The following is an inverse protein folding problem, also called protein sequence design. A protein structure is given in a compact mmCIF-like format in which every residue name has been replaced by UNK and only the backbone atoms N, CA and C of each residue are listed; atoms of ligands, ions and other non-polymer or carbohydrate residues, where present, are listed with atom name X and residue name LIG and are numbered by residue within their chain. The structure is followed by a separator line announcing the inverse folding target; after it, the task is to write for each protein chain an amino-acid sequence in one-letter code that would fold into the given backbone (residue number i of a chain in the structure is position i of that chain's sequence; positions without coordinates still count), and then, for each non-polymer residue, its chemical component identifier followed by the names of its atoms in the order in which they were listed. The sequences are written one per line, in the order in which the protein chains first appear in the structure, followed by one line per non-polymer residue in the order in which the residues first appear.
data_IF_628392043427
#
_entry.id   IF_628392043427
#
_cell.length_a   1.000
_cell.length_b   1.000
_cell.length_c   1.000
_cell.angle_alpha   90.00
_cell.angle_beta   90.00
_cell.angle_gamma   90.00
#
_symmetry.space_group_name_H-M   'P 1'
#
loop_
_entity.id
_entity.type
_entity.pdbx_description
1 polymer ?
#
# COMPACT_ATOMS: atom_id res chain seq x y z
N UNK A 1 33.78 -76.53 6.38
CA UNK A 1 33.33 -76.16 5.25
C UNK A 1 31.62 -75.15 6.14
N UNK A 2 31.62 -74.10 6.53
CA UNK A 2 30.51 -73.37 6.50
C UNK A 2 30.87 -71.83 6.74
N UNK A 3 30.62 -70.91 5.36
CA UNK A 3 30.94 -69.55 6.14
C UNK A 3 29.40 -69.04 6.31
N UNK A 4 29.68 -68.41 6.75
CA UNK A 4 28.45 -67.60 7.45
C UNK A 4 28.05 -66.30 6.61
N UNK A 5 27.14 -66.21 6.10
CA UNK A 5 27.08 -65.12 5.26
C UNK A 5 26.00 -63.77 5.78
N UNK A 6 26.56 -63.02 7.00
CA UNK A 6 25.89 -61.87 7.10
C UNK A 6 25.09 -60.95 6.14
N UNK A 7 24.20 -61.18 5.62
CA UNK A 7 23.58 -60.16 4.72
C UNK A 7 23.08 -58.71 5.63
N UNK A 8 24.04 -57.97 5.70
CA UNK A 8 24.17 -56.32 6.10
C UNK A 8 24.25 -55.47 5.34
N UNK A 9 23.13 -55.03 4.22
CA UNK A 9 22.64 -53.57 3.13
C UNK A 9 21.75 -53.47 3.18
N UNK A 10 20.98 -52.56 3.35
CA UNK A 10 19.43 -51.66 3.16
C UNK A 10 18.99 -50.60 3.51
N UNK A 11 19.43 -50.66 4.60
CA UNK A 11 19.14 -49.83 5.56
C UNK A 11 19.35 -48.21 5.95
N UNK A 12 21.28 -48.00 5.24
CA UNK A 12 21.73 -46.83 5.07
C UNK A 12 21.32 -46.20 3.83
N UNK A 13 20.92 -46.53 2.56
CA UNK A 13 20.34 -45.66 1.10
C UNK A 13 19.04 -45.29 1.49
N UNK A 14 18.15 -45.60 1.92
CA UNK A 14 17.13 -44.78 2.45
C UNK A 14 17.26 -44.02 3.47
N UNK A 15 17.99 -43.96 4.22
CA UNK A 15 18.50 -43.09 6.06
C UNK A 15 19.16 -42.03 5.06
N UNK A 16 19.79 -42.21 4.24
CA UNK A 16 21.01 -41.04 3.16
C UNK A 16 19.64 -40.58 2.06
N UNK A 17 18.90 -41.03 1.42
CA UNK A 17 18.16 -40.38 0.46
C UNK A 17 17.02 -39.37 1.40
N UNK A 18 16.70 -39.86 2.59
CA UNK A 18 15.61 -39.40 3.30
C UNK A 18 16.53 -37.87 3.91
N UNK A 19 17.36 -38.16 4.51
CA UNK A 19 18.31 -36.86 4.89
C UNK A 19 18.42 -36.00 3.94
N UNK A 20 18.73 -36.40 2.58
CA UNK A 20 19.36 -35.25 1.45
C UNK A 20 17.82 -34.99 0.96
N UNK A 21 16.40 -35.90 1.09
CA UNK A 21 15.40 -34.88 0.85
C UNK A 21 15.01 -33.91 1.74
N UNK A 22 15.35 -34.76 2.72
CA UNK A 22 15.11 -33.42 3.92
C UNK A 22 15.78 -31.77 3.71
N UNK A 23 17.06 -32.28 3.57
CA UNK A 23 17.93 -30.93 3.98
C UNK A 23 18.11 -30.12 2.36
N UNK A 24 17.24 -30.26 1.13
CA UNK A 24 16.76 -29.61 -0.26
C UNK A 24 15.55 -29.22 0.08
N UNK A 25 14.25 -30.00 0.97
CA UNK A 25 13.68 -29.13 1.28
C UNK A 25 13.39 -28.09 2.33
N UNK A 26 14.40 -28.59 3.41
CA UNK A 26 14.94 -27.03 4.48
C UNK A 26 15.83 -26.19 3.44
N UNK A 27 16.51 -26.19 2.51
CA UNK A 27 17.02 -25.38 1.48
C UNK A 27 15.89 -24.30 0.70
N UNK A 28 14.98 -25.31 0.23
CA UNK A 28 13.88 -24.17 -0.50
C UNK A 28 13.46 -23.77 0.36
N UNK A 29 12.60 -24.10 1.64
CA UNK A 29 12.32 -23.06 2.89
C UNK A 29 13.06 -22.02 3.05
N UNK A 30 14.10 -21.74 3.52
CA UNK A 30 15.25 -21.08 3.72
C UNK A 30 15.33 -20.25 2.35
N UNK A 31 15.38 -20.75 1.12
CA UNK A 31 15.42 -19.71 -0.33
C UNK A 31 14.25 -19.08 -0.68
N UNK A 32 13.10 -19.58 -0.15
CA UNK A 32 11.84 -19.10 0.08
C UNK A 32 11.39 -17.91 0.99
N UNK A 33 12.22 -18.03 2.40
CA UNK A 33 11.95 -17.19 3.22
C UNK A 33 13.58 -15.71 2.83
N UNK A 34 14.06 -16.33 2.20
CA UNK A 34 15.02 -15.24 2.06
C UNK A 34 14.52 -14.05 0.76
N UNK A 35 13.62 -14.37 -0.38
CA UNK A 35 13.04 -13.51 -1.13
C UNK A 35 12.32 -12.73 -0.51
N UNK A 36 11.59 -12.81 0.72
CA UNK A 36 11.13 -11.36 1.54
C UNK A 36 11.85 -10.42 1.71
N UNK A 37 13.42 -10.50 2.11
CA UNK A 37 14.02 -10.02 3.09
C UNK A 37 14.59 -8.81 1.89
N UNK A 38 14.48 -9.30 0.96
CA UNK A 38 15.45 -7.83 -0.38
C UNK A 38 14.16 -6.81 -0.12
N UNK A 39 13.87 -6.28 0.24
CA UNK A 39 13.50 -4.55 0.76
C UNK A 39 14.26 -3.67 -0.64
N UNK A 40 13.61 -3.63 -1.63
CA UNK A 40 13.93 -2.91 -2.88
C UNK A 40 13.93 -1.29 -2.36
N UNK A 41 14.83 -0.29 -2.59
CA UNK A 41 15.18 0.91 -2.34
C UNK A 41 15.01 1.76 -3.77
N UNK A 42 13.82 2.72 -4.02
CA UNK A 42 13.85 4.06 -4.64
C UNK A 42 14.33 5.05 -4.06
N UNK A 43 15.19 5.61 -4.98
CA UNK A 43 15.17 7.48 -4.31
C UNK A 43 14.98 7.95 -5.79
N UNK A 44 15.25 8.91 -5.24
CA UNK A 44 14.87 10.48 -6.15
C UNK A 44 13.53 11.42 -6.38
N UNK A 45 13.47 11.54 -7.23
CA UNK A 45 12.07 12.21 -7.72
C UNK A 45 10.73 11.13 -7.82
N UNK A 46 9.48 11.20 -7.45
CA UNK A 46 8.34 10.72 -7.33
C UNK A 46 7.85 11.57 -7.66
N UNK A 47 6.47 11.06 -8.38
CA UNK A 47 5.31 11.62 -8.82
C UNK A 47 3.82 11.13 -7.20
N UNK A 48 3.36 12.77 -6.92
CA UNK A 48 2.42 12.33 -5.52
C UNK A 48 1.21 12.70 -6.49
N UNK A 49 0.56 11.13 -6.38
CA UNK A 49 -0.69 10.88 -6.71
C UNK A 49 -2.05 11.30 -5.61
N UNK A 50 -2.20 11.21 -4.63
CA UNK A 50 -3.08 11.67 -3.73
C UNK A 50 -1.87 11.38 -2.01
N UNK A 51 -2.30 11.58 -1.06
CA UNK A 51 -2.22 12.01 0.25
C UNK A 51 -1.13 10.15 0.74
N UNK A 52 -1.34 9.72 -0.08
CA UNK A 52 -0.66 8.27 0.64
C UNK A 52 -0.63 7.34 -0.60
N UNK A 53 -0.60 7.93 -2.06
CA UNK A 53 0.41 7.21 -3.03
C UNK A 53 1.19 7.86 -3.73
N UNK A 54 2.02 7.11 -4.28
CA UNK A 54 3.58 7.87 -4.93
C UNK A 54 3.02 7.33 -6.13
N UNK A 55 4.05 7.89 -6.89
CA UNK A 55 4.53 6.71 -8.49
C UNK A 55 5.82 7.39 -8.77
N UNK A 56 6.44 6.08 -9.41
CA UNK A 56 7.86 6.58 -10.19
C UNK A 56 7.76 5.29 -11.26
N UNK A 57 7.78 6.10 -12.78
CA UNK A 57 7.55 5.49 -14.04
C UNK A 57 6.22 4.55 -14.04
N UNK A 58 6.45 3.08 -14.24
CA UNK A 58 5.28 2.25 -14.03
C UNK A 58 4.21 2.00 -12.62
N UNK A 59 5.51 2.05 -11.46
CA UNK A 59 5.41 1.84 -10.25
C UNK A 59 5.00 2.78 -9.39
N UNK A 60 4.21 2.18 -8.76
CA UNK A 60 2.71 2.92 -8.00
C UNK A 60 3.49 2.68 -6.48
N UNK A 61 3.34 3.04 -5.32
CA UNK A 61 3.80 2.40 -4.09
C UNK A 61 2.97 3.38 -3.29
N UNK A 62 2.26 2.46 -1.78
CA UNK A 62 1.52 2.94 -1.22
C UNK A 62 2.36 3.07 0.31
N UNK A 63 2.08 4.56 0.94
CA UNK A 63 3.01 4.79 2.33
C UNK A 63 2.08 3.47 3.16
N UNK A 64 2.95 2.96 4.47
CA UNK A 64 2.71 2.33 5.33
C UNK A 64 1.85 2.72 6.31
N UNK A 65 1.26 2.08 7.16
CA UNK A 65 0.65 2.96 8.76
C UNK A 65 -0.43 4.01 8.81
N UNK A 66 -1.03 4.58 7.57
CA UNK A 66 -1.52 5.36 7.20
C UNK A 66 -2.51 5.57 6.30
N UNK A 67 -3.40 6.35 6.35
CA UNK A 67 -4.76 6.22 5.46
C UNK A 67 -5.04 7.83 5.37
N UNK A 68 -4.45 8.39 4.14
CA UNK A 68 -4.77 10.00 4.18
C UNK A 68 -6.16 10.11 2.88
N UNK A 69 -6.82 11.61 3.08
CA UNK A 69 -7.94 11.36 2.21
C UNK A 69 -7.71 11.58 0.90
N UNK A 70 -8.63 10.79 0.04
CA UNK A 70 -8.19 10.43 -1.22
C UNK A 70 -8.69 11.59 -2.26
N UNK A 71 -7.85 11.92 -3.32
CA UNK A 71 -7.62 13.18 -3.80
C UNK A 71 -9.45 13.71 -4.19
N UNK A 72 -10.38 13.26 -4.33
CA UNK A 72 -11.24 14.17 -4.64
C UNK A 72 -12.37 14.18 -3.21
N UNK A 73 -11.79 13.78 -2.26
CA UNK A 73 -12.26 13.89 -0.84
C UNK A 73 -12.49 15.35 -0.39
N UNK A 74 -13.58 15.80 0.17
CA UNK A 74 -14.23 17.08 0.78
C UNK A 74 -14.10 16.87 2.17
N UNK A 75 -13.76 17.59 3.12
CA UNK A 75 -13.74 17.60 4.49
C UNK A 75 -14.95 18.94 5.14
N UNK A 76 -15.37 19.35 6.07
CA UNK A 76 -15.50 20.01 6.56
C UNK A 76 -15.11 21.30 7.54
N UNK A 77 -14.89 22.48 7.59
CA UNK A 77 -14.62 23.04 8.65
C UNK A 77 -14.83 24.67 8.94
N UNK A 78 -15.45 24.09 10.10
CA UNK A 78 -16.34 25.55 10.53
C UNK A 78 -17.95 25.76 9.45
N UNK A 79 -18.26 24.18 8.86
CA UNK A 79 -19.50 24.08 8.02
C UNK A 79 -19.48 24.56 7.16
N UNK A 80 -18.34 25.02 6.50
CA UNK A 80 -17.51 25.06 4.92
C UNK A 80 -17.21 23.84 4.60
N UNK A 81 -17.14 23.20 3.27
CA UNK A 81 -16.50 22.47 2.60
C UNK A 81 -15.28 22.98 1.97
N UNK A 82 -13.75 21.88 1.96
CA UNK A 82 -12.45 22.44 1.99
C UNK A 82 -12.42 21.06 1.11
N UNK A 83 -11.12 20.96 0.32
CA UNK A 83 -11.09 19.93 -0.66
C UNK A 83 -9.60 19.39 0.23
N UNK A 84 -9.68 18.23 1.22
CA UNK A 84 -8.89 17.83 2.47
C UNK A 84 -7.74 16.83 1.28
N UNK A 85 -8.82 16.17 0.45
CA UNK A 85 -7.70 15.62 -0.66
C UNK A 85 -6.78 16.16 -1.45
N UNK A 86 -6.85 17.34 -1.86
CA UNK A 86 -6.27 18.49 -2.65
C UNK A 86 -5.04 18.62 -1.18
N UNK A 87 -5.07 18.97 -0.29
CA UNK A 87 -4.19 19.35 0.33
C UNK A 87 -3.54 18.47 1.32
N UNK A 88 -4.03 16.90 1.46
CA UNK A 88 -3.34 16.57 1.78
C UNK A 88 -1.94 15.65 0.90
N UNK A 89 -2.41 15.64 -0.64
CA UNK A 89 -1.44 15.69 -1.92
C UNK A 89 -0.40 16.74 -1.37
N UNK A 90 -0.96 17.57 -1.20
CA UNK A 90 0.35 19.07 -1.38
C UNK A 90 1.04 18.74 -0.03
N UNK A 91 0.65 18.11 0.70
CA UNK A 91 1.65 18.03 2.12
C UNK A 91 3.03 17.05 1.93
N UNK A 92 1.89 15.85 1.06
CA UNK A 92 3.12 14.87 0.99
C UNK A 92 3.87 15.46 -0.04
N UNK A 93 3.36 16.09 -1.21
CA UNK A 93 4.50 16.51 -1.98
C UNK A 93 5.80 17.28 -1.39
N UNK A 94 5.29 18.22 -0.46
CA UNK A 94 6.28 18.78 0.59
C UNK A 94 7.09 18.08 0.75
N UNK A 95 6.50 16.79 1.51
CA UNK A 95 7.80 15.85 1.91
C UNK A 95 8.60 15.22 1.30
N UNK A 96 7.78 14.84 -0.20
CA UNK A 96 8.85 14.63 -0.89
C UNK A 96 9.66 15.31 -2.08
N UNK A 97 9.49 16.22 -1.43
CA UNK A 97 10.71 17.30 -2.11
C UNK A 97 11.87 17.11 -2.17
N UNK A 98 12.55 17.17 -0.24
CA UNK A 98 13.83 17.06 -0.49
C UNK A 98 14.68 15.92 -1.59
N UNK A 99 15.90 16.41 -1.42
CA UNK A 99 16.72 15.49 -2.62
C UNK A 99 17.19 14.06 -2.44
N UNK A 100 17.14 13.95 -0.84
CA UNK A 100 17.28 12.60 0.37
C UNK A 100 16.08 11.63 0.17
N UNK A 101 15.04 12.52 -0.17
CA UNK A 101 13.61 11.43 -0.62
C UNK A 101 13.49 9.99 -1.06
N UNK A 102 13.20 8.98 -0.09
CA UNK A 102 13.55 7.40 -0.69
C UNK A 102 12.86 7.03 -0.02
N UNK A 103 12.10 5.98 -0.74
CA UNK A 103 10.98 4.57 -0.24
C UNK A 103 11.60 3.16 -0.30
N UNK A 104 11.61 2.63 0.17
CA UNK A 104 12.20 1.03 0.59
C UNK A 104 10.64 0.06 0.97
N UNK A 105 10.86 -0.97 0.20
CA UNK A 105 9.42 -1.62 0.72
C UNK A 105 9.75 -3.10 -0.50
N UNK A 106 9.03 -4.15 -0.04
CA UNK A 106 9.32 -5.47 -0.24
C UNK A 106 7.80 -5.91 -0.55
N UNK A 107 6.53 -6.21 -0.35
CA UNK A 107 5.46 -6.53 -0.43
C UNK A 107 4.51 -5.32 -1.12
N UNK A 108 3.62 -6.13 -1.89
CA UNK A 108 2.70 -5.72 -2.92
C UNK A 108 1.39 -5.90 -2.02
N UNK A 109 0.09 -4.07 -2.02
CA UNK A 109 -1.11 -4.83 -1.77
C UNK A 109 -2.13 -5.30 -3.03
N UNK A 110 -3.11 -5.61 -2.62
CA UNK A 110 -4.47 -6.30 -4.21
C UNK A 110 -4.12 -5.45 -5.30
N UNK A 111 -3.70 -4.51 -5.08
CA UNK A 111 -4.29 -3.67 -6.16
C UNK A 111 -2.45 -3.45 -7.01
N UNK A 112 -1.90 -4.08 -6.87
CA UNK A 112 -0.31 -4.23 -7.23
C UNK A 112 0.74 -3.14 -6.90
N UNK A 113 0.54 -2.21 -5.91
CA UNK A 113 0.83 -1.13 -5.49
C UNK A 113 2.10 -1.79 -4.58
N UNK A 114 3.39 -1.39 -4.60
CA UNK A 114 4.33 -1.67 -3.70
C UNK A 114 3.99 -0.76 -2.13
N UNK A 115 3.99 -1.54 -1.31
CA UNK A 115 3.55 -1.10 0.27
C UNK A 115 4.91 -0.39 0.93
N UNK A 116 5.19 0.34 0.87
CA UNK A 116 6.41 0.50 1.48
C UNK A 116 6.90 2.09 2.80
N UNK A 117 7.79 2.23 3.36
CA UNK A 117 7.96 3.46 3.84
C UNK A 117 8.57 3.94 3.23
N UNK A 118 8.47 5.35 3.29
CA UNK A 118 9.25 6.76 2.78
C UNK A 118 9.84 7.48 3.87
N UNK A 119 11.66 7.97 3.49
CA UNK A 119 11.90 9.22 4.60
C UNK A 119 12.72 9.72 3.80
N UNK A 120 12.61 10.92 4.55
CA UNK A 120 13.29 12.31 4.16
C UNK A 120 13.98 13.00 4.86
N UNK A 121 15.30 13.51 4.92
CA UNK A 121 15.91 14.17 6.38
C UNK A 121 16.14 12.76 7.63
N UNK A 122 16.15 12.17 7.07
CA UNK A 122 15.78 10.79 7.98
C UNK A 122 14.73 10.89 8.86
N UNK A 123 13.69 11.60 8.56
CA UNK A 123 12.65 11.44 9.50
C UNK A 123 11.48 10.42 8.25
N UNK A 124 10.57 9.90 9.12
CA UNK A 124 9.18 9.30 8.39
C UNK A 124 8.17 9.20 8.21
N UNK A 125 7.94 9.61 6.55
CA UNK A 125 6.78 10.46 6.01
C UNK A 125 5.70 10.24 6.91
N UNK A 126 5.89 9.27 6.92
CA UNK A 126 3.69 8.58 7.54
C UNK A 126 3.45 9.14 8.52
N UNK A 127 4.86 9.08 9.36
CA UNK A 127 4.52 10.39 10.72
C UNK A 127 4.60 11.31 10.48
N UNK A 128 5.36 11.92 9.40
CA UNK A 128 5.12 13.53 9.24
C UNK A 128 3.83 13.67 9.18
N UNK A 129 2.76 12.52 7.81
CA UNK A 129 1.24 12.97 7.30
C UNK A 129 0.76 12.96 8.12
N UNK A 130 0.69 12.22 9.22
CA UNK A 130 -0.22 12.22 10.68
C UNK A 130 0.22 13.06 11.61
N UNK A 131 1.36 13.62 11.97
CA UNK A 131 1.82 14.94 12.84
C UNK A 131 1.18 16.06 12.65
N UNK A 132 1.36 16.18 10.58
CA UNK A 132 0.67 17.16 10.43
C UNK A 132 -1.15 17.25 10.04
N UNK A 133 -1.87 16.19 10.30
CA UNK A 133 -3.24 15.80 10.39
C UNK A 133 -3.75 15.47 9.27
N UNK A 134 -2.86 15.50 8.07
CA UNK A 134 -3.37 15.26 7.16
C UNK A 134 -3.74 13.28 6.57
N UNK A 135 -3.46 12.63 7.49
CA UNK A 135 -3.79 10.67 7.43
C UNK A 135 -4.51 10.83 8.76
N UNK A 136 -5.25 9.50 9.15
CA UNK A 136 -5.27 8.76 10.02
C UNK A 136 -4.36 7.60 10.06
N UNK A 137 -3.44 7.35 11.35
CA UNK A 137 -3.07 5.89 11.58
C UNK A 137 -3.33 4.56 11.12
N UNK A 138 -3.49 4.09 10.44
CA UNK A 138 -4.28 2.89 10.30
C UNK A 138 -3.37 1.20 10.94
N UNK A 139 -2.85 1.76 11.98
CA UNK A 139 -1.72 0.40 12.68
C UNK A 139 -2.40 0.73 14.13
N UNK A 140 -2.89 -0.35 15.00
CA UNK A 140 -3.16 0.03 16.66
C UNK A 140 -2.08 0.73 17.33
N UNK A 141 -0.81 0.51 17.18
CA UNK A 141 0.05 0.94 17.93
C UNK A 141 1.24 2.49 17.31
N UNK A 142 0.95 2.17 15.59
CA UNK A 142 1.69 3.11 14.88
C UNK A 142 1.04 4.49 14.90
N UNK A 143 2.18 5.41 15.30
CA UNK A 143 1.55 6.85 14.59
C UNK A 143 0.80 7.35 15.77
N UNK A 144 0.35 6.27 16.92
CA UNK A 144 -0.68 6.93 17.48
C UNK A 144 -0.89 8.25 18.34
N UNK A 145 0.65 8.49 18.73
CA UNK A 145 0.97 9.57 19.67
C UNK A 145 1.08 11.27 18.67
N UNK A 146 1.39 10.73 17.69
CA UNK A 146 1.35 11.64 16.28
C UNK A 146 -0.15 12.02 16.26
N UNK A 147 -1.28 11.30 16.10
CA UNK A 147 -2.28 11.25 15.85
C UNK A 147 -3.31 12.39 16.70
N UNK A 148 -2.96 11.68 17.77
CA UNK A 148 -3.27 11.73 19.70
C UNK A 148 -3.02 13.85 19.52
N UNK A 149 -1.69 13.94 18.88
CA UNK A 149 -1.38 15.18 18.86
C UNK A 149 -1.98 16.63 17.64
N UNK A 150 -2.45 15.74 16.90
CA UNK A 150 -3.07 16.26 15.56
C UNK A 150 -4.19 16.66 16.06
N UNK A 151 -4.85 15.56 16.64
CA UNK A 151 -6.19 15.65 16.81
C UNK A 151 -6.44 16.91 18.25
N UNK A 152 -5.43 16.97 19.18
CA UNK A 152 -5.17 18.11 20.41
C UNK A 152 -5.51 18.99 19.65
N UNK A 153 -4.53 19.42 19.16
CA UNK A 153 -4.09 20.39 18.02
C UNK A 153 -5.31 20.94 17.39
N UNK A 154 -5.89 20.43 16.60
CA UNK A 154 -7.02 20.02 15.22
C UNK A 154 -6.43 20.65 14.34
N UNK A 155 -5.24 19.78 14.10
CA UNK A 155 -4.29 20.02 12.99
C UNK A 155 -5.35 19.05 11.28
N UNK A 156 -5.17 20.13 10.24
CA UNK A 156 -5.53 19.22 9.25
C UNK A 156 -7.01 18.74 9.02
N UNK A 157 -7.46 17.80 8.75
CA UNK A 157 -9.11 16.78 8.59
C UNK A 157 -9.16 16.96 10.42
N UNK A 158 -8.43 17.11 11.25
CA UNK A 158 -9.01 17.01 12.78
C UNK A 158 -9.49 18.40 13.19
N UNK A 159 -9.28 19.32 12.37
CA UNK A 159 -10.05 20.91 12.52
C UNK A 159 -11.47 20.67 12.71
N UNK A 160 -12.03 19.95 12.21
CA UNK A 160 -13.18 19.92 11.59
C UNK A 160 -14.02 18.51 11.50
N UNK A 161 -15.14 18.25 10.35
CA UNK A 161 -15.62 16.79 10.34
C UNK A 161 -14.96 16.25 9.35
N UNK A 162 -14.97 15.30 9.28
CA UNK A 162 -14.59 14.21 7.91
C UNK A 162 -15.04 12.95 7.91
N UNK A 163 -15.13 12.51 6.76
CA UNK A 163 -15.56 10.97 6.49
C UNK A 163 -14.14 10.15 6.69
N UNK A 164 -13.96 8.93 7.48
CA UNK A 164 -12.53 8.32 7.44
C UNK A 164 -12.01 7.84 5.66
N UNK A 165 -10.99 7.90 4.84
CA UNK A 165 -10.64 7.63 3.56
C UNK A 165 -10.92 6.00 3.89
N UNK A 166 -11.07 5.42 4.27
CA UNK A 166 -11.54 3.92 4.48
C UNK A 166 -12.98 3.56 4.07
N UNK A 167 -13.82 5.08 4.68
CA UNK A 167 -15.18 4.93 4.48
C UNK A 167 -15.73 5.49 3.18
N UNK A 168 -14.62 6.54 2.92
CA UNK A 168 -15.09 7.21 1.47
C UNK A 168 -14.78 6.78 0.04
N UNK A 169 -13.89 5.68 0.57
CA UNK A 169 -13.51 4.42 -0.65
C UNK A 169 -14.57 3.48 -0.74
N UNK A 170 -15.14 2.93 0.24
CA UNK A 170 -16.06 1.98 0.11
C UNK A 170 -17.46 3.10 -0.52
N UNK A 171 -18.17 4.04 0.05
CA UNK A 171 -19.01 4.44 -0.40
C UNK A 171 -19.24 5.31 -1.96
N UNK A 172 -17.70 5.83 -2.38
CA UNK A 172 -17.46 5.93 -3.66
C UNK A 172 -17.22 5.35 -4.41
N UNK A 173 -16.64 3.80 -3.97
CA UNK A 173 -16.51 2.81 -5.48
C UNK A 173 -17.95 2.08 -5.89
N UNK A 174 -18.72 2.20 -4.87
CA UNK A 174 -20.22 1.87 -5.39
C UNK A 174 -20.61 2.72 -6.44
N UNK A 175 -20.14 3.72 -6.38
CA UNK A 175 -21.23 5.15 -7.05
C UNK A 175 -20.14 4.79 -8.29
N UNK A 176 -18.92 4.42 -8.81
CA UNK A 176 -17.99 4.17 -10.18
C UNK A 176 -18.69 2.72 -10.62
N UNK A 177 -19.36 1.79 -9.85
CA UNK A 177 -20.02 0.83 -10.11
C UNK A 177 -21.38 0.86 -10.66
N UNK A 178 -22.30 1.67 -10.07
CA UNK A 178 -23.13 1.98 -10.39
C UNK A 178 -23.35 2.90 -12.03
N UNK A 179 -22.01 3.48 -12.51
CA UNK A 179 -22.32 4.05 -13.72
C UNK A 179 -22.15 2.90 -15.08
N UNK A 180 -22.86 1.68 -15.08
CA UNK A 180 -22.74 0.96 -16.17
C UNK A 180 -23.70 1.26 -17.22
N UNK A 181 -23.19 0.89 -18.34
CA UNK A 181 -24.00 1.44 -19.76
C UNK A 181 -24.76 2.35 -20.49
N UNK A 182 -24.58 4.26 -19.57
CA UNK A 182 -25.31 4.88 -20.11
C UNK A 182 -24.39 5.59 -21.43
N UNK A 183 -22.64 5.24 -21.47
CA UNK A 183 -22.04 5.79 -22.26
C UNK A 183 -22.11 4.60 -23.58
N UNK A 184 -22.07 3.30 -23.10
CA UNK A 184 -22.59 2.05 -24.48
C UNK A 184 -23.61 1.89 -25.09
N UNK A 185 -24.93 2.67 -24.16
CA UNK A 185 -26.38 2.51 -25.02
C UNK A 185 -26.69 3.83 -26.18
N UNK A 186 -25.97 5.16 -25.38
CA UNK A 186 -25.49 6.50 -26.37
C UNK A 186 -24.81 5.98 -27.38
N UNK A 187 -23.72 5.16 -27.48
CA UNK A 187 -22.82 5.30 -28.32
C UNK A 187 -23.75 4.08 -29.46
N UNK A 188 -24.79 2.88 -29.07
CA UNK A 188 -24.94 1.84 -29.76
C UNK A 188 -26.59 2.76 -30.61
N UNK A 189 -27.02 3.63 -29.86
CA UNK A 189 -27.96 4.65 -30.03
C UNK A 189 -28.00 5.48 -31.52
N UNK A 190 -26.47 6.01 -31.30
CA UNK A 190 -26.25 6.99 -32.54
C UNK A 190 -25.59 6.09 -33.56
N UNK A 191 -24.95 5.14 -32.85
CA UNK A 191 -24.58 4.32 -34.45
C UNK A 191 -25.80 3.61 -35.42
N UNK A 192 -27.00 3.03 -34.46
CA UNK A 192 -27.91 2.74 -35.11
C UNK A 192 -29.13 3.64 -35.37
N UNK A 193 -29.26 4.61 -35.56
CA UNK A 193 -29.93 5.74 -36.13
C UNK A 193 -31.20 5.94 -35.89
N UNK A 194 -31.31 5.46 -34.18
CA UNK A 194 -32.53 5.55 -33.04
C UNK A 194 -32.81 7.26 -32.91
N UNK A 195 -33.03 8.72 -33.82
CA UNK A 195 -33.71 9.36 -32.92
C UNK A 195 -34.90 9.23 -33.95
N UNK A 196 -36.02 9.37 -32.74
CA UNK A 196 -37.53 9.35 -33.23
C UNK A 196 -37.61 10.79 -32.50
N UNK A 197 -38.63 11.54 -33.27
CA UNK A 197 -39.07 12.93 -32.75
C UNK A 197 -40.28 12.96 -31.46
#
# INVERSE_FOLDING_TARGET
MRRNGGRRGGFSAVRDGGLFLATVFLGVLIAAKLDHINSETYGGRFFVIDGDTLSKGKERFRLLGIDAPELAQTCLRGGESWPCGEEARRVLQRLAAPADFSCSGSSRDRYGRLLVYCSAGGRDVSSDMVSAGFAVASGYFQFSSEQEAARRQALGIWAGEFEKPSQWRRDHRAAAMETPAAGFLTIVRHLLGWDHG
#
